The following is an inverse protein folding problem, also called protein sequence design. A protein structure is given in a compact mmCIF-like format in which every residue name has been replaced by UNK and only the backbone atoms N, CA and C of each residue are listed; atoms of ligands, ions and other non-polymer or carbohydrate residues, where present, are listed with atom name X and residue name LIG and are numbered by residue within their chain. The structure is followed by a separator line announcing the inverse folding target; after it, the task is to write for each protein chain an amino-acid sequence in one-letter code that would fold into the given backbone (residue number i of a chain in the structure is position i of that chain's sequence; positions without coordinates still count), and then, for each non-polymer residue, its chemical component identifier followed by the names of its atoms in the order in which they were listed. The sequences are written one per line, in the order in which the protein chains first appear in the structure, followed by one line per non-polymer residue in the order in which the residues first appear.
data_IF_452537050119
#
_entry.id   IF_452537050119
#
_cell.length_a   1.000
_cell.length_b   1.000
_cell.length_c   1.000
_cell.angle_alpha   90.00
_cell.angle_beta   90.00
_cell.angle_gamma   90.00
#
_symmetry.space_group_name_H-M   'P 1'
#
loop_
_entity.id
_entity.type
_entity.pdbx_description
1 polymer ?
#
# COMPACT_ATOMS: atom_id res chain seq x y z
N UNK A 1 6.30 6.27 -26.84
CA UNK A 1 5.16 7.60 -26.32
C UNK A 1 5.00 7.51 -24.93
N UNK A 2 4.45 8.56 -24.25
CA UNK A 2 4.33 9.19 -23.45
C UNK A 2 3.18 8.11 -22.31
N UNK A 3 2.59 7.03 -22.60
CA UNK A 3 1.48 6.51 -22.36
C UNK A 3 2.32 5.16 -21.56
N UNK A 4 3.51 4.83 -22.03
CA UNK A 4 4.02 3.56 -21.29
C UNK A 4 4.54 4.13 -19.88
N UNK A 5 5.39 5.07 -19.73
CA UNK A 5 5.75 6.13 -18.70
C UNK A 5 4.69 5.88 -17.49
N UNK A 6 3.76 6.54 -18.16
CA UNK A 6 2.39 7.11 -17.45
C UNK A 6 1.84 5.61 -16.48
N UNK A 7 1.90 4.46 -17.37
CA UNK A 7 1.46 3.24 -17.08
C UNK A 7 2.58 2.89 -15.84
N UNK A 8 3.70 2.87 -16.02
CA UNK A 8 4.85 2.67 -14.70
C UNK A 8 4.65 3.11 -13.74
N UNK A 9 4.15 4.79 -13.68
CA UNK A 9 4.10 5.30 -12.54
C UNK A 9 2.99 5.08 -12.08
N UNK A 10 1.90 4.61 -12.38
CA UNK A 10 0.55 4.29 -11.76
C UNK A 10 0.92 2.80 -11.20
N UNK A 11 2.00 1.80 -11.76
CA UNK A 11 2.01 0.32 -11.26
C UNK A 11 2.58 0.95 -10.06
N UNK A 12 3.79 1.44 -9.98
CA UNK A 12 4.64 1.87 -8.77
C UNK A 12 4.28 2.60 -7.87
N UNK A 13 3.45 3.45 -8.13
CA UNK A 13 2.55 4.27 -6.89
C UNK A 13 1.55 3.56 -6.10
N UNK A 14 0.79 2.68 -7.32
CA UNK A 14 -0.25 1.33 -6.59
C UNK A 14 0.32 0.34 -5.70
N UNK A 15 1.38 -0.28 -6.20
CA UNK A 15 2.35 -1.17 -5.22
C UNK A 15 2.93 -0.45 -3.97
N UNK A 16 3.30 0.78 -4.00
CA UNK A 16 3.42 1.40 -2.80
C UNK A 16 2.20 1.40 -1.65
N UNK A 17 1.23 2.21 -2.17
CA UNK A 17 -0.06 2.55 -1.99
C UNK A 17 -0.48 1.51 -0.92
N UNK A 18 -0.46 0.07 -1.75
CA UNK A 18 -1.14 -0.98 -1.19
C UNK A 18 -0.46 -1.68 -0.17
N UNK A 19 1.45 -1.75 -0.32
CA UNK A 19 1.81 -1.86 0.40
C UNK A 19 1.51 -1.32 2.11
N UNK A 20 1.44 -0.05 2.08
CA UNK A 20 1.47 0.71 3.35
C UNK A 20 0.01 0.33 3.50
N UNK A 21 -1.13 0.41 2.85
CA UNK A 21 -2.35 -0.33 3.42
C UNK A 21 -2.23 -1.46 4.23
N UNK A 22 -0.98 -2.79 3.79
CA UNK A 22 -1.68 -3.81 4.48
C UNK A 22 -0.65 -3.95 5.66
N UNK A 23 0.46 -3.01 6.01
CA UNK A 23 0.93 -2.42 7.03
C UNK A 23 0.48 -1.27 8.14
N UNK A 24 -1.03 -0.79 7.08
CA UNK A 24 -1.71 -0.33 8.32
C UNK A 24 -2.51 -0.90 8.64
N UNK A 25 -2.75 -1.70 8.28
CA UNK A 25 -3.77 -2.63 8.92
C UNK A 25 -3.67 -3.89 9.83
N UNK A 26 -2.32 -3.98 8.97
CA UNK A 26 -1.21 -5.20 10.17
C UNK A 26 -1.09 -4.49 12.10
N UNK A 27 -0.71 -3.35 11.62
CA UNK A 27 -0.03 -2.98 13.07
C UNK A 27 -1.38 -1.94 14.01
N UNK A 28 -2.46 -2.06 13.54
CA UNK A 28 -4.01 -1.85 13.52
C UNK A 28 -4.72 -2.80 14.15
N UNK A 29 -4.35 -4.38 13.46
CA UNK A 29 -4.50 -5.31 14.53
C UNK A 29 -3.91 -5.62 14.98
N UNK A 30 -2.62 -5.47 15.14
CA UNK A 30 -2.29 -6.65 16.64
C UNK A 30 -2.27 -5.09 17.89
N UNK A 31 -2.01 -3.88 17.74
CA UNK A 31 -2.74 -3.02 18.49
C UNK A 31 -3.57 -3.30 19.11
N UNK A 32 -4.82 -3.66 18.51
CA UNK A 32 -6.30 -4.44 19.03
C UNK A 32 -6.34 -5.50 19.30
N UNK A 33 -5.74 -6.42 19.15
CA UNK A 33 -5.15 -7.62 19.87
C UNK A 33 -4.63 -7.27 21.45
N UNK A 34 -3.96 -6.58 20.99
CA UNK A 34 -2.99 -6.24 22.65
C UNK A 34 -3.31 -5.77 23.54
N UNK A 35 -4.58 -4.86 23.34
CA UNK A 35 -5.25 -3.91 24.17
C UNK A 35 -6.85 -4.16 24.46
N UNK A 36 -6.88 -5.83 23.23
CA UNK A 36 -8.32 -6.44 23.57
C UNK A 36 -9.57 -5.52 22.90
#
# INVERSE_FOLDING_TARGET
QVKQAYIAVVVVVSAVAAFLALVDLLMSSVVSAILG
#
